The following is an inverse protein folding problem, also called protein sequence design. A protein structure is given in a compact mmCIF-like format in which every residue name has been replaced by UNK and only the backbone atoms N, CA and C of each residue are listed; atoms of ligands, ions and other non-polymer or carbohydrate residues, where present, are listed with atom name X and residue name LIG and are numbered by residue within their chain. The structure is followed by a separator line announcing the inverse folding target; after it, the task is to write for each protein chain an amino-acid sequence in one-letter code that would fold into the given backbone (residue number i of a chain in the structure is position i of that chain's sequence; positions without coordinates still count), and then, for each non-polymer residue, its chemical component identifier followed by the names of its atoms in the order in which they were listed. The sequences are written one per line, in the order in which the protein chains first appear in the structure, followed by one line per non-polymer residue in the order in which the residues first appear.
data_IF_962999558570
#
_entry.id   IF_962999558570
#
_cell.length_a   1.000
_cell.length_b   1.000
_cell.length_c   1.000
_cell.angle_alpha   90.00
_cell.angle_beta   90.00
_cell.angle_gamma   90.00
#
_symmetry.space_group_name_H-M   'P 1'
#
loop_
_entity.id
_entity.type
_entity.pdbx_description
1 polymer ?
#
# COMPACT_ATOMS: atom_id res chain seq x y z
N UNK A 1 12.94 -1.23 -17.06
CA UNK A 1 11.50 0.33 -16.77
C UNK A 1 11.83 0.87 -15.92
N UNK A 2 11.38 1.70 -16.09
CA UNK A 2 11.03 3.04 -14.65
C UNK A 2 10.16 3.36 -14.03
N UNK A 3 10.11 3.26 -12.75
CA UNK A 3 8.91 3.66 -12.05
C UNK A 3 8.55 4.94 -11.69
N UNK A 4 7.94 5.68 -11.14
CA UNK A 4 7.76 7.00 -10.85
C UNK A 4 7.43 6.92 -9.13
N UNK A 5 8.20 6.31 -8.22
CA UNK A 5 8.44 6.45 -7.17
C UNK A 5 8.37 8.12 -6.38
N UNK A 6 7.07 8.43 -4.94
CA UNK A 6 6.31 9.17 -4.47
C UNK A 6 6.98 8.54 -3.11
N UNK A 7 7.75 9.37 -2.45
CA UNK A 7 7.60 8.77 -0.67
C UNK A 7 7.39 10.36 0.09
N UNK A 8 6.23 9.86 1.19
CA UNK A 8 5.92 10.61 1.55
C UNK A 8 5.66 10.80 3.43
N UNK A 9 5.96 11.78 3.91
CA UNK A 9 6.88 11.85 5.57
C UNK A 9 7.75 11.02 5.71
N UNK A 10 8.04 9.89 6.62
CA UNK A 10 9.62 9.79 7.46
C UNK A 10 10.16 8.74 5.75
N UNK A 11 8.94 8.89 4.82
CA UNK A 11 10.00 7.67 4.01
C UNK A 11 10.50 8.31 3.18
N UNK A 12 10.59 9.56 3.05
CA UNK A 12 11.08 10.42 2.25
C UNK A 12 12.91 9.94 2.16
N UNK A 13 13.23 9.67 3.46
CA UNK A 13 14.51 9.12 3.68
C UNK A 13 15.30 8.06 3.02
N UNK A 14 14.07 7.38 2.44
CA UNK A 14 14.44 6.43 1.40
C UNK A 14 14.70 7.02 -0.12
N UNK A 15 14.86 7.71 -0.38
CA UNK A 15 15.13 8.74 -1.42
C UNK A 15 16.28 8.63 -1.67
N UNK A 16 17.16 9.04 -0.88
CA UNK A 16 19.00 9.20 -0.97
C UNK A 16 18.77 10.69 -0.82
N UNK A 17 17.74 11.59 -1.19
CA UNK A 17 18.17 13.16 -0.95
C UNK A 17 18.17 13.49 0.82
N UNK A 18 18.96 14.05 1.74
CA UNK A 18 18.99 14.56 2.89
C UNK A 18 18.48 15.81 2.80
N UNK A 19 18.03 16.36 1.59
CA UNK A 19 16.78 17.55 1.99
C UNK A 19 15.73 17.34 1.60
N UNK A 20 15.12 16.16 1.05
CA UNK A 20 13.71 15.87 1.21
C UNK A 20 13.15 15.22 2.02
N UNK A 21 13.06 15.48 3.37
CA UNK A 21 13.08 15.51 4.14
C UNK A 21 10.75 15.37 4.75
N UNK A 22 10.27 16.20 3.69
CA UNK A 22 8.96 15.68 3.86
C UNK A 22 8.47 14.66 2.89
N UNK A 23 8.89 14.81 1.86
CA UNK A 23 8.86 13.87 0.67
C UNK A 23 10.11 13.70 -0.24
N UNK A 24 10.00 12.66 -0.83
CA UNK A 24 11.02 12.58 -1.83
C UNK A 24 10.36 11.96 -3.16
N UNK A 25 10.70 12.49 -4.37
CA UNK A 25 10.66 11.77 -5.69
C UNK A 25 11.84 10.79 -5.94
N UNK A 26 11.92 9.70 -6.55
CA UNK A 26 13.01 9.00 -7.38
C UNK A 26 12.25 8.62 -8.52
N UNK A 27 13.01 8.31 -9.56
CA UNK A 27 12.85 7.43 -10.88
C UNK A 27 13.14 6.67 -9.97
N UNK A 28 12.96 5.03 -10.07
CA UNK A 28 13.74 3.55 -9.55
C UNK A 28 13.71 3.08 -10.70
N UNK A 29 14.79 2.34 -11.40
CA UNK A 29 14.89 1.77 -12.51
C UNK A 29 14.92 0.46 -12.10
N UNK A 30 14.08 -0.52 -12.62
CA UNK A 30 13.68 -2.13 -12.31
C UNK A 30 13.95 -2.53 -13.42
N UNK A 31 14.26 -3.97 -13.75
CA UNK A 31 14.20 -5.41 -14.50
C UNK A 31 13.01 -5.46 -15.22
N UNK A 32 12.72 -5.75 -16.09
CA UNK A 32 11.12 -5.56 -16.51
C UNK A 32 10.31 -6.82 -15.52
N UNK A 33 9.40 -6.95 -15.45
CA UNK A 33 8.64 -7.98 -14.89
C UNK A 33 8.17 -7.61 -13.52
N UNK A 34 9.54 -6.68 -12.78
CA UNK A 34 9.86 -6.83 -11.86
C UNK A 34 7.91 -6.35 -10.87
N UNK A 35 8.03 -7.00 -9.79
CA UNK A 35 7.39 -6.55 -8.70
C UNK A 35 6.86 -5.63 -7.78
N UNK A 36 6.16 -5.01 -7.17
CA UNK A 36 6.15 -4.36 -6.29
C UNK A 36 7.29 -4.32 -5.01
N UNK A 37 7.34 -5.49 -4.94
CA UNK A 37 8.26 -6.30 -3.83
C UNK A 37 10.38 -5.93 -4.16
N UNK A 38 10.05 -5.90 -5.55
CA UNK A 38 11.15 -5.75 -6.31
C UNK A 38 11.49 -3.77 -6.15
N UNK A 39 10.26 -3.28 -5.59
CA UNK A 39 10.66 -2.13 -5.71
C UNK A 39 10.81 -1.36 -4.41
N UNK A 40 10.25 -2.27 -3.83
CA UNK A 40 10.83 -2.05 -1.69
C UNK A 40 12.11 -2.71 -1.91
N UNK A 41 12.46 -3.46 -1.89
CA UNK A 41 13.60 -4.29 -2.40
C UNK A 41 14.99 -2.98 -2.87
N UNK A 42 14.41 -2.70 -3.73
CA UNK A 42 15.52 -1.76 -4.02
C UNK A 42 15.60 -0.26 -3.15
N UNK A 43 14.58 0.85 -2.82
CA UNK A 43 14.79 1.06 -1.47
C UNK A 43 15.04 1.10 -0.65
N UNK A 44 15.24 -0.51 -0.36
CA UNK A 44 15.84 -1.08 1.16
C UNK A 44 14.49 -0.72 1.98
N UNK A 45 13.81 -0.70 1.65
CA UNK A 45 12.36 -0.09 2.87
C UNK A 45 11.57 -1.82 2.83
N UNK A 46 11.23 -2.42 3.82
CA UNK A 46 10.55 -3.14 4.82
C UNK A 46 8.88 -2.91 4.40
N UNK A 47 7.93 -3.38 3.78
CA UNK A 47 6.49 -3.53 3.65
C UNK A 47 6.12 -2.67 5.46
N UNK A 48 6.49 -2.94 6.05
CA UNK A 48 5.79 -2.61 7.53
C UNK A 48 5.92 -1.20 7.77
N UNK A 49 7.22 -0.34 6.59
CA UNK A 49 7.21 1.14 7.07
C UNK A 49 6.17 1.60 6.69
N UNK A 50 5.67 1.25 5.43
CA UNK A 50 4.52 2.10 4.59
C UNK A 50 3.39 1.85 5.38
N UNK A 51 2.59 2.87 5.03
CA UNK A 51 1.52 2.65 5.59
C UNK A 51 0.28 2.75 4.53
N UNK A 52 -0.24 3.64 3.27
CA UNK A 52 -0.98 3.48 2.36
C UNK A 52 -0.23 3.59 1.46
N UNK A 53 -0.27 3.05 0.30
CA UNK A 53 0.08 2.56 -1.01
C UNK A 53 -0.80 3.01 -2.20
N UNK A 54 -0.23 3.66 -3.11
CA UNK A 54 -1.26 4.30 -4.63
C UNK A 54 -0.33 3.65 -5.74
N UNK A 55 -1.21 2.90 -6.46
CA UNK A 55 -0.29 2.62 -8.34
C UNK A 55 -1.59 3.41 -8.98
N UNK A 56 -0.87 4.23 -10.10
CA UNK A 56 -1.54 4.57 -10.91
C UNK A 56 -2.34 5.52 -10.30
N UNK A 57 -2.59 5.62 -9.00
CA UNK A 57 -4.01 6.55 -8.62
C UNK A 57 -4.97 5.58 -7.28
N UNK A 58 -4.77 4.24 -7.90
CA UNK A 58 -5.57 3.48 -7.21
C UNK A 58 -5.11 2.80 -6.09
N UNK A 59 -5.66 2.76 -4.93
CA UNK A 59 -5.46 2.30 -3.85
C UNK A 59 -5.36 0.79 -3.56
N UNK A 60 -3.39 0.04 -3.47
CA UNK A 60 -2.96 -0.46 -3.50
C UNK A 60 -2.82 -1.58 -1.96
N UNK A 61 -2.67 -0.46 -1.11
CA UNK A 61 -2.27 -1.11 0.25
C UNK A 61 -2.49 -0.19 1.41
N UNK A 62 -2.92 -0.65 3.05
CA UNK A 62 -3.47 -0.04 3.99
C UNK A 62 -2.69 0.03 5.26
N UNK A 63 -2.52 0.28 6.32
CA UNK A 63 -2.09 0.04 7.24
C UNK A 63 -2.76 -1.87 7.73
N UNK A 64 -1.98 -2.48 8.19
CA UNK A 64 -2.26 -3.52 8.21
C UNK A 64 -3.09 -4.24 7.13
N UNK A 65 -2.82 -4.23 5.94
CA UNK A 65 -3.77 -5.21 4.79
C UNK A 65 -2.79 -4.49 3.46
N UNK A 66 -1.83 -5.33 3.26
CA UNK A 66 -0.99 -5.13 1.87
C UNK A 66 -0.59 -6.31 0.45
N UNK A 67 -1.75 -6.37 -0.78
CA UNK A 67 -2.00 -7.69 -0.89
C UNK A 67 -1.08 -7.10 -2.28
N UNK A 68 -0.29 -6.05 -2.13
CA UNK A 68 0.33 -5.51 -3.40
C UNK A 68 1.10 -6.00 -3.36
N UNK A 69 2.59 -6.52 -2.98
CA UNK A 69 3.66 -6.92 -3.26
C UNK A 69 3.50 -7.79 -4.30
N UNK A 70 2.82 -8.31 -4.86
CA UNK A 70 2.76 -9.54 -6.07
C UNK A 70 2.57 -8.62 -7.73
N UNK A 71 1.52 -7.47 -7.24
CA UNK A 71 1.47 -6.49 -8.49
C UNK A 71 2.37 -6.36 -9.52
N UNK A 72 2.56 -6.49 -10.36
CA UNK A 72 3.19 -6.98 -11.20
C UNK A 72 3.29 -4.89 -11.55
N UNK A 73 4.72 -4.48 -11.89
CA UNK A 73 4.71 -3.35 -12.13
C UNK A 73 5.08 -3.17 -13.81
N UNK A 74 5.18 -1.89 -14.35
CA UNK A 74 5.30 -1.60 -16.08
C UNK A 74 5.94 -0.24 -16.06
N UNK A 75 6.37 -0.23 -17.21
CA UNK A 75 7.18 1.36 -17.30
C UNK A 75 6.19 2.25 -16.98
N UNK A 76 7.03 3.93 -16.33
CA UNK A 76 5.90 4.58 -16.24
C UNK A 76 4.61 4.59 -15.60
N UNK A 77 4.80 3.39 -14.54
CA UNK A 77 3.66 2.96 -14.05
C UNK A 77 4.27 4.33 -12.33
N UNK A 78 3.30 4.78 -11.51
CA UNK A 78 3.58 5.94 -10.86
C UNK A 78 3.07 5.17 -9.54
N UNK A 79 3.99 5.17 -8.20
CA UNK A 79 3.96 4.77 -6.90
C UNK A 79 4.21 5.56 -6.23
N UNK A 80 3.14 5.94 -5.37
CA UNK A 80 2.88 6.76 -4.11
C UNK A 80 3.32 5.84 -3.08
N UNK A 81 3.82 5.91 -2.01
CA UNK A 81 4.20 5.74 -0.45
C UNK A 81 3.65 6.40 0.63
N UNK A 82 2.66 6.24 1.43
CA UNK A 82 2.48 7.47 2.44
C UNK A 82 3.20 6.56 3.93
N UNK A 83 3.90 7.08 4.41
CA UNK A 83 4.22 6.76 6.02
C UNK A 83 3.12 6.10 6.73
N UNK A 84 3.31 5.71 7.80
CA UNK A 84 1.82 4.98 8.73
C UNK A 84 0.98 6.18 9.68
N UNK A 85 1.76 7.22 9.72
CA UNK A 85 1.48 8.59 10.45
C UNK A 85 0.67 9.51 9.54
N UNK A 86 0.42 9.19 7.81
CA UNK A 86 -0.55 9.93 7.46
C UNK A 86 -1.91 9.81 7.32
N UNK A 87 -2.66 10.70 7.77
CA UNK A 87 -3.90 10.51 8.12
C UNK A 87 -4.63 10.26 7.03
N UNK A 88 -5.15 9.42 6.75
CA UNK A 88 -6.31 8.84 5.89
C UNK A 88 -8.17 9.28 5.97
N UNK A 89 -8.32 10.37 5.71
CA UNK A 89 -9.81 11.01 6.44
C UNK A 89 -11.00 9.49 6.03
N UNK A 90 -11.27 8.61 6.90
CA UNK A 90 -12.51 8.02 6.36
C UNK A 90 -13.44 7.91 5.26
N UNK A 91 -13.88 9.49 5.04
CA UNK A 91 -14.30 9.88 3.67
C UNK A 91 -13.69 9.90 2.45
N UNK A 92 -12.59 9.08 2.29
CA UNK A 92 -11.88 8.57 1.03
C UNK A 92 -12.35 6.85 0.96
N UNK A 93 -12.87 6.73 2.01
CA UNK A 93 -13.50 4.69 1.73
C UNK A 93 -14.30 4.44 1.12
N UNK A 94 -15.53 4.98 0.77
CA UNK A 94 -16.05 5.08 -0.38
C UNK A 94 -16.38 5.42 -1.86
N UNK A 95 -15.69 5.63 -1.95
CA UNK A 95 -15.17 5.98 -3.49
C UNK A 95 -13.69 6.09 -4.13
N UNK A 96 -12.36 5.60 -3.47
CA UNK A 96 -11.46 5.68 -3.85
C UNK A 96 -11.51 4.78 -4.97
N UNK A 97 -11.08 4.40 -6.11
CA UNK A 97 -10.61 3.57 -7.22
C UNK A 97 -9.18 2.36 -6.64
N UNK A 98 -9.38 0.91 -6.43
CA UNK A 98 -8.58 -0.06 -5.75
C UNK A 98 -8.41 -1.01 -6.82
N UNK A 99 -6.96 -1.36 -7.18
CA UNK A 99 -6.58 -2.62 -7.58
C UNK A 99 -7.36 -3.81 -7.27
N UNK A 100 -7.27 -5.18 -8.34
CA UNK A 100 -8.45 -5.66 -7.52
C UNK A 100 -7.93 -6.64 -6.65
N UNK A 101 -6.51 -7.02 -5.97
CA UNK A 101 -6.00 -7.46 -5.18
C UNK A 101 -6.74 -6.68 -3.49
N UNK A 102 -6.35 -5.34 -3.64
CA UNK A 102 -7.22 -4.82 -2.41
C UNK A 102 -8.48 -4.95 -2.26
N UNK A 103 -9.28 -5.30 -3.70
CA UNK A 103 -10.71 -5.44 -3.43
C UNK A 103 -10.77 -6.54 -2.69
N UNK A 104 -10.26 -7.94 -3.22
CA UNK A 104 -10.59 -8.92 -2.79
C UNK A 104 -9.76 -9.24 -0.90
N UNK A 105 -8.89 -8.72 -0.74
CA UNK A 105 -8.48 -8.52 0.07
C UNK A 105 -9.77 -7.88 1.64
N UNK A 106 -10.05 -6.97 0.87
CA UNK A 106 -11.26 -5.96 1.88
C UNK A 106 -12.19 -6.79 2.49
N UNK A 107 -12.76 -7.86 0.89
CA UNK A 107 -13.95 -8.67 1.40
C UNK A 107 -13.48 -9.76 2.40
N UNK A 108 -12.18 -10.53 1.90
CA UNK A 108 -11.70 -11.53 2.81
C UNK A 108 -11.92 -11.01 4.44
N UNK A 109 -11.23 -9.92 4.65
CA UNK A 109 -10.85 -9.03 6.25
C UNK A 109 -12.91 -9.02 6.65
N UNK A 110 -13.63 -8.36 5.78
CA UNK A 110 -14.86 -8.37 6.16
C UNK A 110 -15.53 -9.39 6.42
N UNK A 111 -15.46 -10.62 5.79
CA UNK A 111 -16.15 -11.68 5.49
C UNK A 111 -15.56 -12.43 7.05
N UNK A 112 -14.22 -12.32 7.16
CA UNK A 112 -13.49 -12.82 8.31
C UNK A 112 -13.56 -11.91 9.82
N UNK A 113 -14.47 -10.26 10.25
CA UNK A 113 -14.52 -9.78 10.67
C UNK A 113 -16.46 -10.17 11.12
N UNK A 114 -17.42 -10.74 10.07
CA UNK A 114 -18.55 -11.14 10.28
C UNK A 114 -18.92 -12.79 11.10
N UNK A 115 -17.72 -13.34 11.30
CA UNK A 115 -17.58 -14.59 11.66
C UNK A 115 -17.30 -14.59 13.53
N UNK A 116 -16.57 -13.61 13.82
CA UNK A 116 -16.50 -13.69 15.54
C UNK A 116 -17.08 -13.27 16.29
N UNK A 117 -18.65 -12.60 15.05
CA UNK A 117 -20.11 -11.91 16.11
C UNK A 117 -21.25 -13.58 16.61
N UNK A 118 -20.85 -14.62 15.84
CA UNK A 118 -22.00 -15.05 15.86
C UNK A 118 -21.55 -16.85 16.27
N UNK A 119 -20.95 -16.93 17.92
CA UNK A 119 -20.27 -18.42 18.05
C UNK A 119 -20.84 -18.13 19.88
N UNK A 120 -21.47 -18.34 20.41
CA UNK A 120 -21.72 -18.96 21.95
C UNK A 120 -22.66 -17.30 22.94
N UNK A 121 -23.99 -17.30 22.48
CA UNK A 121 -25.05 -17.21 23.66
C UNK A 121 -25.78 -17.72 22.95
N UNK A 122 -26.40 -19.24 23.37
CA UNK A 122 -27.78 -19.80 23.72
C UNK A 122 -28.18 -20.04 24.52
N UNK A 123 -28.69 -19.75 25.51
CA UNK A 123 -28.97 -20.53 26.72
C UNK A 123 -30.74 -20.67 26.80
N UNK A 124 -30.38 -22.20 26.58
CA UNK A 124 -31.78 -23.20 26.41
C UNK A 124 -32.38 -23.09 28.02
N UNK A 125 -33.42 -22.38 28.04
CA UNK A 125 -34.33 -22.53 29.54
C UNK A 125 -35.24 -24.15 29.16
#
# INVERSE_FOLDING_TARGET
MIVDTWLYGELARFGGNPKERVFANCKVALPEGSRLRDLLDVLGMRTEERGITFINGQLSAMPGLQPDLDHPLQDGDRVAFFHLRSMWPFQYRHGVTMIQEMQKAIIETDQMGLHHAYSKDQPTS
#
